data_IF_310726971676
#
_entry.id   IF_310726971676
#
_cell.length_a   1.000
_cell.length_b   1.000
_cell.length_c   1.000
_cell.angle_alpha   90.00
_cell.angle_beta   90.00
_cell.angle_gamma   90.00
#
_symmetry.space_group_name_H-M   'P 1'
#
loop_
_entity.id
_entity.type
_entity.pdbx_description
1 polymer ?
#
# COMPACT_ATOMS: atom_id res chain seq x y z
N UNK A 1 1.35 -0.30 -30.46
CA UNK A 1 2.43 -0.30 -29.70
C UNK A 1 2.03 0.71 -28.94
N UNK A 2 2.22 0.09 -27.35
CA UNK A 2 1.87 0.77 -26.15
C UNK A 2 2.90 1.46 -26.10
N UNK A 3 2.61 2.63 -25.26
CA UNK A 3 3.79 4.46 -25.52
C UNK A 3 3.87 4.15 -24.16
N UNK A 4 5.24 4.41 -23.59
CA UNK A 4 5.86 4.70 -22.04
C UNK A 4 4.99 6.18 -21.89
N UNK A 5 4.61 6.65 -20.99
CA UNK A 5 4.00 7.74 -20.75
C UNK A 5 4.19 8.45 -19.12
N UNK A 6 5.19 7.74 -18.40
CA UNK A 6 5.71 7.88 -17.37
C UNK A 6 6.79 7.04 -16.89
N UNK A 7 7.35 7.56 -15.68
CA UNK A 7 8.82 6.47 -15.19
C UNK A 7 8.46 6.92 -13.51
N UNK A 8 8.44 6.21 -13.14
CA UNK A 8 8.48 5.85 -11.65
C UNK A 8 10.08 5.32 -10.76
N UNK A 9 10.66 5.94 -9.72
CA UNK A 9 12.17 5.41 -9.31
C UNK A 9 11.55 4.91 -8.18
N UNK A 10 12.02 3.39 -7.63
CA UNK A 10 11.55 2.71 -6.75
C UNK A 10 12.88 2.31 -5.64
N UNK A 11 12.65 2.52 -4.50
CA UNK A 11 13.77 2.28 -3.59
C UNK A 11 13.37 0.98 -2.62
N UNK A 12 13.78 0.13 -3.13
CA UNK A 12 13.56 -1.35 -2.37
C UNK A 12 13.62 -1.01 -0.85
N UNK A 13 14.78 -0.38 -0.45
CA UNK A 13 15.19 -0.41 1.11
C UNK A 13 14.48 0.39 1.97
N UNK A 14 13.69 1.34 1.09
CA UNK A 14 12.79 2.52 1.73
C UNK A 14 11.32 1.75 1.38
N UNK A 15 10.96 1.06 0.54
CA UNK A 15 9.89 0.46 0.26
C UNK A 15 8.81 1.79 -0.47
N UNK A 16 9.20 2.85 -0.93
CA UNK A 16 8.75 3.90 -1.63
C UNK A 16 9.02 3.93 -3.56
N UNK A 17 7.78 4.16 -3.88
CA UNK A 17 8.09 4.95 -5.28
C UNK A 17 7.95 6.29 -5.50
N UNK A 18 8.47 6.80 -5.97
CA UNK A 18 8.17 8.33 -6.24
C UNK A 18 8.00 8.12 -8.23
N UNK A 19 7.81 9.53 -8.77
CA UNK A 19 7.47 9.43 -9.76
C UNK A 19 9.28 10.27 -10.25
N UNK A 20 9.55 10.19 -11.37
CA UNK A 20 10.93 10.42 -11.93
C UNK A 20 10.64 12.31 -12.41
N UNK A 21 11.02 12.65 -11.56
CA UNK A 21 11.11 14.17 -12.62
C UNK A 21 12.12 15.45 -12.84
N UNK A 22 13.37 14.08 -12.81
CA UNK A 22 14.41 14.26 -13.60
C UNK A 22 15.15 13.21 -14.77
N UNK A 23 15.59 13.38 -15.47
CA UNK A 23 15.91 12.50 -17.14
C UNK A 23 17.39 12.48 -17.03
N UNK A 24 18.17 13.66 -16.70
CA UNK A 24 19.91 13.47 -16.65
C UNK A 24 20.10 11.87 -16.32
N UNK A 25 20.85 11.06 -17.72
CA UNK A 25 21.46 10.34 -17.57
C UNK A 25 22.77 9.49 -16.44
N UNK A 26 23.55 10.51 -16.51
CA UNK A 26 24.65 10.47 -15.30
C UNK A 26 24.03 10.01 -13.77
N UNK A 27 22.98 10.68 -13.02
CA UNK A 27 21.95 10.68 -12.25
C UNK A 27 21.48 9.68 -12.24
N UNK A 28 20.71 9.13 -13.49
CA UNK A 28 19.89 7.89 -13.57
C UNK A 28 21.00 6.72 -13.16
N UNK A 29 22.14 5.98 -13.80
CA UNK A 29 23.03 5.58 -13.37
C UNK A 29 23.20 5.23 -12.50
N UNK A 30 23.56 6.83 -11.74
CA UNK A 30 24.19 6.49 -10.05
C UNK A 30 23.29 5.87 -9.61
N UNK A 31 22.03 6.40 -9.51
CA UNK A 31 20.55 5.89 -8.73
C UNK A 31 20.70 4.69 -9.27
N UNK A 32 20.71 3.99 -10.45
CA UNK A 32 20.50 2.12 -10.63
C UNK A 32 21.75 1.81 -9.52
N UNK A 33 23.28 2.22 -9.93
CA UNK A 33 24.31 1.74 -9.10
C UNK A 33 24.00 1.77 -7.37
N UNK A 34 23.54 2.43 -7.26
CA UNK A 34 23.19 2.57 -5.42
C UNK A 34 21.91 1.86 -5.75
N UNK A 35 21.44 0.83 -6.23
CA UNK A 35 19.92 0.10 -6.10
C UNK A 35 18.90 0.51 -6.41
N UNK A 36 18.51 1.87 -7.24
CA UNK A 36 17.23 1.99 -7.09
C UNK A 36 17.09 1.26 -8.36
N UNK A 37 15.69 1.10 -8.71
CA UNK A 37 14.86 0.71 -9.29
C UNK A 37 14.04 1.74 -10.52
N UNK A 38 14.21 1.35 -12.02
CA UNK A 38 13.32 2.38 -12.53
C UNK A 38 11.97 1.36 -13.27
N UNK A 39 10.99 2.02 -13.48
CA UNK A 39 9.72 1.50 -13.56
C UNK A 39 9.29 2.11 -15.05
N UNK A 40 9.12 1.75 -16.05
CA UNK A 40 8.57 2.52 -17.11
C UNK A 40 6.74 2.20 -17.01
N UNK A 41 5.97 2.91 -16.86
CA UNK A 41 4.62 2.68 -17.23
C UNK A 41 4.06 3.23 -18.70
N UNK A 42 3.43 2.57 -19.36
CA UNK A 42 2.62 2.05 -20.32
C UNK A 42 1.08 3.10 -20.43
N UNK A 43 1.11 3.23 -21.69
CA UNK A 43 -0.70 3.99 -21.48
C UNK A 43 -1.65 2.68 -21.46
N UNK A 44 -1.16 1.66 -21.23
CA UNK A 44 -2.57 1.02 -21.19
C UNK A 44 -2.80 0.22 -19.89
N UNK A 45 -1.56 1.26 -18.76
CA UNK A 45 -1.47 0.72 -17.23
C UNK A 45 -0.22 0.00 -17.08
N UNK A 46 0.23 -0.69 -17.72
CA UNK A 46 1.47 -2.27 -17.78
C UNK A 46 2.14 -1.35 -17.01
N UNK A 47 3.12 -2.02 -16.02
CA UNK A 47 4.38 -1.61 -15.47
C UNK A 47 5.74 -1.88 -15.71
N UNK A 48 6.63 -2.15 -16.27
CA UNK A 48 7.59 -2.83 -16.33
C UNK A 48 8.94 -2.20 -15.83
N UNK A 49 9.85 -2.80 -15.52
CA UNK A 49 11.25 -2.55 -14.90
C UNK A 49 12.29 -2.52 -16.72
N UNK A 50 12.85 -1.68 -15.95
CA UNK A 50 13.78 -0.71 -17.31
C UNK A 50 15.51 -0.65 -16.37
N UNK A 51 16.15 -0.50 -17.27
CA UNK A 51 17.30 0.12 -17.05
C UNK A 51 17.77 1.51 -17.28
N UNK A 52 18.31 2.22 -16.37
CA UNK A 52 18.63 3.61 -16.37
C UNK A 52 18.98 4.17 -17.59
N UNK A 53 20.12 3.42 -18.77
CA UNK A 53 20.24 3.47 -20.04
C UNK A 53 18.92 3.25 -20.90
N UNK A 54 17.98 3.05 -20.37
CA UNK A 54 17.12 3.37 -21.62
C UNK A 54 15.66 3.78 -21.05
N UNK A 55 16.12 4.71 -20.47
CA UNK A 55 14.81 5.86 -19.45
C UNK A 55 15.23 7.34 -20.00
N UNK A 56 14.09 7.71 -20.78
CA UNK A 56 14.20 8.88 -21.72
C UNK A 56 12.71 9.94 -21.51
N UNK A 57 13.12 11.26 -21.16
CA UNK A 57 11.40 12.13 -21.15
C UNK A 57 10.23 11.47 -22.46
N UNK A 58 9.83 11.40 -21.28
CA UNK A 58 8.32 10.52 -21.84
C UNK A 58 7.81 12.03 -23.16
N UNK A 59 6.61 11.71 -24.00
CA UNK A 59 6.73 12.58 -25.03
C UNK A 59 5.33 13.07 -24.51
N UNK A 60 5.51 13.88 -23.33
CA UNK A 60 4.19 15.06 -22.71
C UNK A 60 2.91 14.97 -23.54
N UNK A 61 1.87 14.37 -23.75
CA UNK A 61 0.85 13.44 -23.85
C UNK A 61 -0.15 14.28 -22.77
N UNK A 62 -0.53 15.42 -22.04
CA UNK A 62 -1.76 15.76 -21.37
C UNK A 62 -1.76 14.68 -20.44
N UNK A 63 -0.76 14.31 -20.09
CA UNK A 63 -1.10 13.69 -18.31
C UNK A 63 -1.51 14.49 -17.11
N UNK A 64 -2.41 13.95 -16.29
CA UNK A 64 -3.02 14.09 -15.22
C UNK A 64 -2.15 13.76 -14.49
N UNK A 65 -1.33 14.06 -13.22
CA UNK A 65 -1.21 13.41 -12.28
C UNK A 65 -1.74 13.10 -10.77
N UNK A 66 -1.89 11.46 -10.52
CA UNK A 66 -2.63 10.96 -9.90
C UNK A 66 -1.75 10.78 -8.68
N UNK A 67 -2.00 11.25 -7.53
CA UNK A 67 -0.78 11.64 -6.27
C UNK A 67 -1.97 10.29 -5.76
N UNK A 68 -0.70 9.09 -5.21
CA UNK A 68 -1.78 7.76 -4.58
C UNK A 68 -1.43 8.88 -3.12
N UNK A 69 -2.35 8.32 -2.38
CA UNK A 69 -2.47 8.41 -0.92
C UNK A 69 -2.40 7.59 0.26
N UNK A 70 -1.43 8.19 0.89
CA UNK A 70 -0.85 7.27 1.78
C UNK A 70 -2.30 6.35 2.59
N UNK A 71 -3.51 6.93 2.74
CA UNK A 71 -4.65 6.27 3.64
C UNK A 71 -4.93 5.78 3.32
N UNK A 72 -4.77 5.05 2.21
CA UNK A 72 -5.15 3.34 1.94
C UNK A 72 -4.46 2.20 2.79
N UNK A 73 -3.13 2.57 3.26
CA UNK A 73 -2.10 1.50 3.49
C UNK A 73 -2.17 1.23 5.22
N UNK A 74 -2.76 2.45 5.37
CA UNK A 74 -3.15 2.86 7.07
C UNK A 74 -4.47 2.15 7.36
N UNK A 75 -5.48 2.36 6.37
CA UNK A 75 -6.52 1.70 6.71
C UNK A 75 -6.37 -0.07 6.36
N UNK A 76 -5.65 -0.78 5.73
CA UNK A 76 -5.04 -2.36 5.66
C UNK A 76 -4.24 -2.36 6.64
N UNK A 77 -3.63 -1.50 7.56
CA UNK A 77 -3.15 -1.74 8.48
C UNK A 77 -3.86 -2.34 9.50
N UNK A 78 -4.54 -1.21 9.69
CA UNK A 78 -5.73 -0.70 10.93
C UNK A 78 -6.85 -2.12 11.14
N UNK A 79 -7.11 -2.59 9.90
CA UNK A 79 -8.13 -3.85 9.45
C UNK A 79 -7.41 -4.59 9.99
N UNK A 80 -6.16 -5.33 9.66
CA UNK A 80 -5.09 -6.59 10.21
C UNK A 80 -5.67 -6.41 10.95
N UNK A 81 -4.86 -5.40 12.03
CA UNK A 81 -4.77 -5.51 13.27
C UNK A 81 -5.60 -6.07 14.24
N UNK A 82 -6.66 -5.00 13.95
CA UNK A 82 -8.32 -5.65 14.35
C UNK A 82 -9.07 -6.95 14.29
N UNK A 83 -7.85 -7.94 12.91
CA UNK A 83 -8.49 -9.10 12.97
C UNK A 83 -7.66 -9.61 13.87
N UNK A 84 -6.26 -9.44 14.02
CA UNK A 84 -5.80 -9.96 15.17
C UNK A 84 -5.88 -10.04 16.47
N UNK A 85 -6.37 -8.36 16.93
CA UNK A 85 -6.75 -8.41 18.38
C UNK A 85 -8.36 -8.96 18.64
N UNK A 86 -8.77 -9.29 17.91
CA UNK A 86 -9.96 -10.34 17.75
C UNK A 86 -10.18 -11.50 18.13
N UNK A 87 -8.95 -12.48 17.21
CA UNK A 87 -8.38 -13.54 17.53
C UNK A 87 -7.82 -13.87 19.14
N UNK A 88 -6.96 -12.43 19.54
CA UNK A 88 -6.46 -12.69 20.51
C UNK A 88 -7.36 -12.71 21.56
N UNK A 89 -8.66 -11.92 21.80
CA UNK A 89 -9.48 -12.15 22.58
C UNK A 89 -10.18 -13.23 22.57
N UNK A 90 -10.33 -14.42 21.57
CA UNK A 90 -10.60 -15.75 21.37
C UNK A 90 -9.99 -16.54 22.39
N UNK A 91 -8.09 -16.89 22.04
CA UNK A 91 -7.01 -17.28 22.50
C UNK A 91 -7.16 -16.88 24.11
N UNK A 92 -6.94 -15.89 24.39
CA UNK A 92 -6.37 -15.56 25.62
C UNK A 92 -7.34 -14.65 26.29
N UNK A 93 -9.11 -15.37 26.50
CA UNK A 93 -9.92 -14.43 26.87
C UNK A 93 -9.55 -12.90 27.91
N UNK A 94 -9.62 -12.00 28.40
CA UNK A 94 -9.11 -11.35 29.38
C UNK A 94 -10.16 -11.47 29.90
N UNK A 95 -10.52 -11.50 31.83
CA UNK A 95 -11.27 -11.42 32.69
C UNK A 95 -11.68 -9.94 32.59
N UNK A 96 -13.18 -9.98 32.75
CA UNK A 96 -13.70 -8.74 32.55
C UNK A 96 -13.62 -7.51 33.74
N UNK A 97 -13.21 -6.50 33.48
CA UNK A 97 -12.46 -5.35 34.69
C UNK A 97 -14.14 -4.88 35.48
N UNK A 98 -14.25 -5.66 36.34
CA UNK A 98 -15.48 -5.17 36.88
C UNK A 98 -15.22 -3.34 37.26
N UNK A 99 -15.99 -2.46 36.44
CA UNK A 99 -16.01 -1.09 36.61
C UNK A 99 -16.54 -1.02 38.21
N UNK A 100 -16.04 0.06 38.77
CA UNK A 100 -16.65 0.20 40.34
C UNK A 100 -18.21 0.43 40.40
N UNK A 101 -19.10 0.68 39.47
CA UNK A 101 -20.18 0.77 39.57
C UNK A 101 -21.13 -1.08 39.61
N UNK A 102 -20.53 -1.56 39.12
CA UNK A 102 -20.85 -3.10 39.43
C UNK A 102 -21.96 -4.05 38.74
N UNK A 103 -21.99 -3.40 37.35
CA UNK A 103 -22.40 -3.61 36.17
C UNK A 103 -21.63 -4.03 35.21
N UNK A 104 -21.80 -5.38 34.63
CA UNK A 104 -20.93 -5.88 34.19
C UNK A 104 -21.02 -5.57 32.54
N UNK A 105 -20.44 -5.11 32.02
CA UNK A 105 -20.57 -4.84 30.42
C UNK A 105 -20.14 -5.69 29.51
N UNK A 106 -21.29 -5.56 29.17
CA UNK A 106 -22.04 -6.91 27.84
C UNK A 106 -20.42 -6.46 26.66
N UNK A 107 -19.68 -8.18 27.33
CA UNK A 107 -18.87 -8.07 25.98
C UNK A 107 -19.02 -8.84 24.75
N UNK A 108 -19.01 -8.18 23.83
CA UNK A 108 -19.34 -8.40 22.69
C UNK A 108 -18.96 -10.11 22.16
N UNK A 109 -19.57 -10.61 21.57
CA UNK A 109 -19.01 -12.21 21.30
C UNK A 109 -17.77 -12.26 20.43
N UNK A 110 -16.48 -12.59 21.05
CA UNK A 110 -14.98 -12.13 20.65
C UNK A 110 -15.20 -13.25 18.62
N UNK A 111 -16.10 -14.45 18.76
CA UNK A 111 -16.61 -14.95 17.35
C UNK A 111 -16.96 -13.95 16.82
N UNK A 112 -18.27 -13.30 16.66
CA UNK A 112 -19.22 -11.86 16.04
C UNK A 112 -18.19 -10.70 16.03
N UNK A 113 -16.91 -10.56 16.58
CA UNK A 113 -16.20 -9.46 16.52
C UNK A 113 -15.17 -9.89 15.35
N UNK A 114 -14.85 -11.39 15.13
CA UNK A 114 -13.82 -11.74 14.44
C UNK A 114 -14.05 -11.63 12.81
N UNK A 115 -15.40 -12.28 13.34
CA UNK A 115 -16.34 -12.61 11.31
C UNK A 115 -16.18 -10.99 11.17
N UNK A 116 -16.92 -9.93 11.65
CA UNK A 116 -16.77 -8.75 11.24
C UNK A 116 -15.18 -7.75 10.79
N UNK A 117 -14.71 -8.55 11.76
CA UNK A 117 -13.16 -7.94 11.59
C UNK A 117 -12.97 -8.28 9.90
N UNK A 118 -12.74 -9.77 9.54
CA UNK A 118 -12.26 -10.29 8.80
C UNK A 118 -13.59 -10.21 7.83
N UNK A 119 -15.03 -9.51 7.84
CA UNK A 119 -14.83 -8.97 6.53
C UNK A 119 -14.44 -7.45 6.11
N UNK A 120 -14.40 -7.10 6.87
CA UNK A 120 -13.99 -5.69 6.57
C UNK A 120 -12.47 -5.64 5.91
N UNK A 121 -11.86 -6.66 6.28
CA UNK A 121 -11.00 -6.62 5.67
C UNK A 121 -10.41 -6.92 4.61
N UNK A 122 -11.08 -8.30 4.39
CA UNK A 122 -11.91 -8.63 2.67
C UNK A 122 -12.04 -7.29 1.64
N UNK A 123 -13.18 -6.80 2.46
CA UNK A 123 -13.81 -5.61 1.45
C UNK A 123 -12.47 -5.02 1.28
N UNK A 124 -11.49 -4.52 1.86
CA UNK A 124 -10.47 -3.55 1.78
C UNK A 124 -9.31 -4.60 0.74
N UNK A 125 -9.68 -5.54 0.55
CA UNK A 125 -8.44 -6.20 -0.47
C UNK A 125 -9.79 -5.94 -2.00
N UNK A 126 -11.01 -6.45 -2.14
CA UNK A 126 -11.74 -6.46 -3.23
C UNK A 126 -11.54 -5.18 -4.07
N UNK A 127 -11.26 -3.79 -3.13
CA UNK A 127 -11.61 -2.79 -3.57
C UNK A 127 -10.09 -1.99 -4.51
N UNK A 128 -9.05 -2.93 -3.88
CA UNK A 128 -7.63 -2.84 -4.00
C UNK A 128 -7.22 -3.50 -5.26
N UNK A 129 -8.03 -4.08 -6.22
CA UNK A 129 -7.44 -4.82 -7.62
C UNK A 129 -8.32 -4.05 -8.74
N UNK A 130 -9.27 -2.83 -8.38
CA UNK A 130 -9.47 -1.93 -9.42
C UNK A 130 -8.64 -0.95 -10.05
#
# INVERSE_FOLDING_TARGET
MSQIVDYLIHDPVGNVEGQLGDYDPVRLEEAEKNGMVFIAVMDDGERRLVKAADVSEPKQQNQYFTVAKPEYVDERTKATVAVFDAVAAIIDPQPATADESGEAAQQADPVETFRSALAALRALEEDGRE
#
